data_IF_916063087252
#
_entry.id   IF_916063087252
#
_cell.length_a   1.000
_cell.length_b   1.000
_cell.length_c   1.000
_cell.angle_alpha   90.00
_cell.angle_beta   90.00
_cell.angle_gamma   90.00
#
_symmetry.space_group_name_H-M   'P 1'
#
loop_
_entity.id
_entity.type
_entity.pdbx_description
1 polymer ?
#
# COMPACT_ATOMS: atom_id res chain seq x y z
N UNK A 1 -10.87 12.06 17.10
CA UNK A 1 -9.59 11.60 16.83
C UNK A 1 -8.42 12.80 17.55
N UNK A 2 -7.34 12.26 17.70
CA UNK A 2 -6.17 13.11 18.51
C UNK A 2 -5.42 14.15 17.31
N UNK A 3 -5.61 14.86 17.71
CA UNK A 3 -4.43 16.02 16.24
C UNK A 3 -3.18 15.20 17.11
N UNK A 4 -2.08 15.07 15.64
CA UNK A 4 -0.96 14.72 16.01
C UNK A 4 0.04 15.59 14.67
N UNK A 5 1.35 15.18 14.89
CA UNK A 5 2.26 16.28 14.74
C UNK A 5 3.34 15.28 13.86
N UNK A 6 3.33 14.93 12.57
CA UNK A 6 4.27 14.22 11.73
C UNK A 6 5.39 15.11 11.47
N UNK A 7 6.13 14.91 11.79
CA UNK A 7 8.09 15.70 11.82
C UNK A 7 8.73 14.60 11.24
N UNK A 8 8.38 13.51 10.61
CA UNK A 8 9.32 12.79 9.62
C UNK A 8 8.99 11.80 9.36
N UNK A 9 9.34 10.78 8.33
CA UNK A 9 8.50 9.61 7.84
C UNK A 9 8.22 8.51 8.94
N UNK A 10 9.17 8.24 9.93
CA UNK A 10 8.89 7.59 11.27
C UNK A 10 7.91 7.42 12.48
N UNK A 11 7.79 9.13 12.39
CA UNK A 11 6.56 9.50 13.02
C UNK A 11 5.17 8.93 12.25
N UNK A 12 5.26 9.10 10.58
CA UNK A 12 3.98 8.51 10.07
C UNK A 12 3.86 7.44 9.76
N UNK A 13 4.89 6.24 9.75
CA UNK A 13 5.46 4.70 10.03
C UNK A 13 4.80 4.12 11.64
N UNK A 14 4.87 5.13 12.42
CA UNK A 14 4.51 4.77 13.80
C UNK A 14 3.20 5.04 13.78
N UNK A 15 2.32 5.74 13.13
CA UNK A 15 0.88 6.19 13.55
C UNK A 15 0.28 5.46 12.49
N UNK A 16 1.15 4.32 11.69
CA UNK A 16 0.83 3.21 10.65
C UNK A 16 0.02 4.00 9.37
N UNK A 17 0.77 4.86 8.61
CA UNK A 17 0.50 6.07 7.75
C UNK A 17 1.59 4.83 6.96
N UNK A 18 1.14 4.55 5.45
CA UNK A 18 2.17 4.33 4.13
C UNK A 18 1.99 5.35 3.08
N UNK A 19 2.93 4.99 2.59
CA UNK A 19 2.73 5.84 1.12
C UNK A 19 3.56 5.24 -0.13
N UNK A 20 2.46 5.15 -1.19
CA UNK A 20 3.32 4.40 -2.41
C UNK A 20 3.53 5.28 -3.14
N UNK A 21 4.16 5.87 -3.66
CA UNK A 21 5.34 6.93 -4.29
C UNK A 21 4.80 6.74 -5.97
N UNK A 22 4.66 7.50 -6.48
CA UNK A 22 4.93 7.94 -8.35
C UNK A 22 6.02 7.24 -8.66
N UNK A 23 7.45 7.71 -7.97
CA UNK A 23 8.67 6.16 -8.43
C UNK A 23 9.06 5.87 -7.45
N UNK A 24 8.92 4.42 -8.06
CA UNK A 24 8.61 2.86 -7.23
C UNK A 24 10.50 3.13 -6.14
N UNK A 25 10.28 3.20 -4.52
CA UNK A 25 11.43 2.72 -4.21
C UNK A 25 11.93 1.59 -4.10
N UNK A 26 12.12 1.02 -5.05
CA UNK A 26 12.69 -0.73 -4.79
C UNK A 26 13.99 -0.72 -5.48
N UNK A 27 14.73 -1.66 -4.63
CA UNK A 27 16.45 -2.06 -5.15
C UNK A 27 16.33 -3.28 -5.85
N UNK A 28 16.52 -3.06 -7.51
CA UNK A 28 16.65 -3.70 -8.74
C UNK A 28 17.23 -5.15 -8.39
N UNK A 29 17.91 -5.16 -7.89
CA UNK A 29 19.02 -6.09 -7.86
C UNK A 29 18.66 -7.25 -6.83
N UNK A 30 17.14 -6.81 -5.76
CA UNK A 30 17.06 -7.73 -4.64
C UNK A 30 15.81 -8.01 -5.02
N UNK A 31 15.25 -9.03 -4.32
CA UNK A 31 14.04 -10.22 -4.47
C UNK A 31 12.95 -9.43 -4.35
N UNK A 32 11.57 -9.43 -4.45
CA UNK A 32 10.61 -9.07 -3.86
C UNK A 32 10.98 -9.10 -2.76
N UNK A 33 10.88 -10.81 -1.87
CA UNK A 33 10.94 -10.91 -0.12
C UNK A 33 11.43 -9.72 0.58
N UNK A 34 13.02 -10.02 -0.26
CA UNK A 34 13.94 -9.04 0.46
C UNK A 34 13.59 -7.16 0.57
N UNK A 35 13.21 -6.59 -0.90
CA UNK A 35 12.72 -5.57 -0.60
C UNK A 35 11.45 -5.32 0.28
N UNK A 36 10.50 -5.96 0.27
CA UNK A 36 9.40 -6.11 1.94
C UNK A 36 9.90 -5.87 3.05
N UNK A 37 10.88 -6.81 3.50
CA UNK A 37 11.49 -6.81 4.82
C UNK A 37 12.14 -5.67 4.85
N UNK A 38 13.07 -4.90 3.84
CA UNK A 38 13.89 -4.45 4.08
C UNK A 38 13.89 -2.89 4.82
N UNK A 39 14.77 -2.76 6.04
CA UNK A 39 13.99 -1.96 7.26
C UNK A 39 13.20 -2.19 8.50
N UNK A 40 12.59 -3.41 8.34
CA UNK A 40 11.77 -4.18 9.02
C UNK A 40 11.97 -5.73 9.36
N UNK A 41 13.18 -5.93 9.31
CA UNK A 41 14.09 -7.57 8.80
C UNK A 41 13.33 -7.76 10.73
N UNK A 42 12.61 -9.37 10.33
CA UNK A 42 12.46 -9.98 11.34
C UNK A 42 13.55 -10.70 11.75
N UNK A 43 14.15 -10.02 13.25
CA UNK A 43 15.19 -10.47 13.42
C UNK A 43 14.96 -11.80 14.81
N UNK A 44 15.65 -12.59 14.87
CA UNK A 44 15.72 -13.50 16.33
C UNK A 44 17.10 -13.90 16.43
N UNK A 45 17.59 -13.44 17.39
CA UNK A 45 18.98 -14.03 18.16
C UNK A 45 20.30 -13.42 17.15
N UNK A 46 20.02 -12.22 16.59
CA UNK A 46 20.62 -11.60 15.37
C UNK A 46 20.66 -12.31 13.88
N UNK A 47 19.62 -13.47 13.72
CA UNK A 47 19.55 -13.99 12.72
C UNK A 47 18.41 -13.92 11.96
N UNK A 48 18.55 -13.48 10.94
CA UNK A 48 17.33 -13.14 9.88
C UNK A 48 16.38 -14.25 9.52
N UNK A 49 15.00 -14.12 9.86
CA UNK A 49 13.83 -15.35 9.81
C UNK A 49 13.13 -14.94 8.20
N UNK A 50 13.68 -15.19 7.67
CA UNK A 50 13.17 -14.98 6.10
C UNK A 50 12.31 -16.08 6.02
N UNK A 51 12.31 -17.12 6.55
CA UNK A 51 11.12 -18.27 6.37
C UNK A 51 9.35 -17.76 7.06
N UNK A 52 10.15 -17.00 7.71
CA UNK A 52 8.27 -16.35 8.71
C UNK A 52 8.23 -15.09 7.99
N UNK A 53 9.26 -14.55 6.95
CA UNK A 53 8.54 -13.25 6.58
C UNK A 53 8.09 -13.55 5.56
N UNK A 54 8.64 -14.80 4.59
CA UNK A 54 8.16 -15.20 3.34
C UNK A 54 6.68 -15.65 3.63
N UNK A 55 6.13 -16.54 4.38
CA UNK A 55 5.32 -16.82 4.71
C UNK A 55 3.79 -15.83 4.97
N UNK A 56 4.45 -14.92 5.56
CA UNK A 56 3.50 -13.39 6.16
C UNK A 56 3.09 -12.64 4.72
N UNK A 57 4.54 -12.46 3.96
CA UNK A 57 4.22 -12.33 2.31
C UNK A 57 3.25 -13.04 1.46
N UNK A 58 3.27 -14.34 1.35
CA UNK A 58 2.62 -15.04 0.34
C UNK A 58 0.80 -15.17 0.77
N UNK A 59 0.86 -15.04 2.51
CA UNK A 59 -0.32 -15.20 2.94
C UNK A 59 -1.26 -13.67 2.70
N UNK A 60 -0.40 -12.18 2.72
CA UNK A 60 -0.88 -11.24 1.96
C UNK A 60 -0.91 -11.10 0.70
N UNK A 61 -0.09 -11.63 -0.16
CA UNK A 61 0.02 -11.65 -1.72
C UNK A 61 -1.54 -12.53 -1.96
N UNK A 62 -1.80 -13.54 -1.65
CA UNK A 62 -3.19 -14.59 -1.67
C UNK A 62 -4.36 -13.76 -1.48
N UNK A 63 -4.13 -13.14 0.30
CA UNK A 63 -5.32 -12.57 0.68
C UNK A 63 -6.07 -11.66 0.11
N UNK A 64 -5.02 -10.30 -0.93
CA UNK A 64 -5.04 -8.91 -1.11
C UNK A 64 -5.53 -9.79 -3.16
N UNK A 65 -5.02 -10.79 -3.14
CA UNK A 65 -4.77 -11.32 -4.65
C UNK A 65 -3.91 -10.64 -5.66
N UNK A 66 -2.68 -10.42 -4.80
CA UNK A 66 -1.52 -9.66 -5.58
C UNK A 66 -0.92 -10.04 -6.43
N UNK A 67 -0.60 -11.87 -6.07
CA UNK A 67 -0.01 -12.71 -7.23
C UNK A 67 1.35 -12.64 -7.63
N UNK A 68 2.40 -12.06 -6.56
CA UNK A 68 3.58 -11.89 -6.21
C UNK A 68 4.30 -12.87 -6.34
N UNK A 69 5.17 -13.39 -6.66
CA UNK A 69 6.62 -14.60 -6.18
C UNK A 69 7.30 -13.68 -5.80
N UNK A 70 7.76 -14.20 -4.77
CA UNK A 70 8.41 -13.61 -3.36
C UNK A 70 10.55 -13.89 -3.76
N UNK A 71 10.13 -14.90 -4.62
CA UNK A 71 11.78 -15.28 -5.32
C UNK A 71 12.67 -14.49 -6.83
N UNK A 72 11.36 -13.40 -7.11
CA UNK A 72 11.16 -12.85 -8.24
C UNK A 72 12.35 -11.91 -7.67
N UNK A 73 13.38 -11.40 -9.30
CA UNK A 73 13.91 -10.23 -9.41
C UNK A 73 13.29 -9.34 -9.36
N UNK A 74 13.64 -7.96 -8.80
CA UNK A 74 12.72 -6.58 -9.11
C UNK A 74 13.12 -6.31 -10.11
N UNK A 75 14.32 -6.50 -11.14
CA UNK A 75 14.55 -6.18 -12.24
C UNK A 75 13.55 -6.99 -13.42
N UNK A 76 13.29 -7.55 -13.25
CA UNK A 76 12.69 -8.90 -13.80
C UNK A 76 11.02 -9.08 -13.75
N UNK A 77 10.35 -8.27 -12.93
CA UNK A 77 8.93 -7.92 -12.82
C UNK A 77 8.77 -6.61 -13.66
N UNK A 78 7.34 -6.69 -14.26
CA UNK A 78 6.55 -5.55 -14.68
C UNK A 78 6.38 -4.41 -13.96
N UNK A 79 6.60 -2.92 -14.37
CA UNK A 79 5.90 -1.82 -13.72
C UNK A 79 4.48 -2.12 -12.94
N UNK A 80 3.65 -3.04 -13.32
CA UNK A 80 2.41 -3.35 -12.72
C UNK A 80 2.75 -4.16 -11.69
N UNK A 81 3.59 -5.18 -11.64
CA UNK A 81 4.09 -6.14 -10.60
C UNK A 81 4.74 -5.25 -9.37
N UNK A 82 5.51 -4.74 -10.14
CA UNK A 82 6.64 -3.58 -8.91
C UNK A 82 5.74 -2.63 -7.94
N UNK A 83 4.25 -2.36 -8.70
CA UNK A 83 3.54 -1.59 -7.50
C UNK A 83 3.00 -2.63 -6.85
N UNK A 84 2.10 -3.98 -7.57
CA UNK A 84 1.98 -4.34 -6.45
C UNK A 84 3.03 -5.32 -5.06
N UNK A 85 4.47 -5.11 -5.79
CA UNK A 85 5.04 -5.37 -4.55
C UNK A 85 5.55 -4.19 -3.04
N UNK A 86 4.68 -2.95 -3.93
CA UNK A 86 5.26 -1.48 -3.07
C UNK A 86 3.67 -1.57 -2.28
N UNK A 87 2.51 -1.87 -2.55
CA UNK A 87 1.40 -2.15 -1.73
C UNK A 87 2.04 -3.25 -0.69
N UNK A 88 1.99 -4.40 -1.07
CA UNK A 88 2.22 -6.03 -0.22
C UNK A 88 3.58 -4.79 0.51
N UNK A 89 4.59 -4.10 0.25
CA UNK A 89 5.76 -3.45 1.26
C UNK A 89 5.00 -2.92 2.42
N UNK A 90 3.89 -2.48 2.35
CA UNK A 90 3.13 -1.20 3.42
C UNK A 90 2.08 -2.74 4.24
N UNK A 91 1.25 -3.14 3.35
CA UNK A 91 0.70 -3.84 4.09
C UNK A 91 1.25 -5.10 4.74
N UNK A 92 2.63 -5.41 4.47
CA UNK A 92 3.51 -6.05 5.59
C UNK A 92 3.82 -5.52 7.12
N UNK A 93 3.82 -4.35 6.48
CA UNK A 93 4.03 -3.06 7.78
C UNK A 93 2.74 -2.65 8.49
N UNK A 94 1.80 -3.60 8.41
CA UNK A 94 0.61 -3.26 9.09
C UNK A 94 -0.13 -2.03 9.14
N UNK A 95 -0.10 -1.40 7.98
CA UNK A 95 -0.37 0.55 7.97
C UNK A 95 -1.99 0.06 7.18
N UNK A 96 -2.34 1.23 8.65
CA UNK A 96 -3.83 1.02 8.41
C UNK A 96 -4.24 2.17 7.12
N UNK A 97 -3.50 3.19 6.94
CA UNK A 97 -3.91 4.57 6.32
C UNK A 97 -2.66 4.17 4.94
N UNK A 98 -3.75 4.21 3.57
CA UNK A 98 -2.85 4.09 2.38
C UNK A 98 -2.94 5.11 1.76
N UNK A 99 -1.40 5.84 1.36
CA UNK A 99 -1.31 7.09 0.28
C UNK A 99 -1.14 6.87 -0.78
N UNK A 100 -1.51 6.92 -1.56
CA UNK A 100 -1.34 6.56 -3.13
C UNK A 100 -0.88 7.98 -3.81
N UNK A 101 0.14 8.19 -4.50
CA UNK A 101 0.83 8.99 -5.13
C UNK A 101 1.11 8.80 -6.74
N UNK A 102 -0.16 8.77 -7.82
CA UNK A 102 -0.39 8.72 -9.02
C UNK A 102 -0.25 7.42 -9.58
N UNK A 103 -0.88 6.54 -9.16
CA UNK A 103 -0.82 5.13 -8.74
C UNK A 103 -1.06 4.60 -10.25
N UNK A 104 -1.89 5.36 -11.09
CA UNK A 104 -2.33 5.17 -12.38
C UNK A 104 -1.62 5.18 -13.72
N UNK A 105 -0.66 6.48 -13.29
CA UNK A 105 0.32 7.17 -14.24
C UNK A 105 0.85 6.16 -15.48
N UNK A 106 1.35 5.39 -14.99
CA UNK A 106 2.11 3.72 -15.53
C UNK A 106 1.51 2.59 -16.15
N UNK A 107 0.19 1.97 -15.39
CA UNK A 107 -0.39 1.33 -15.81
C UNK A 107 -1.14 0.86 -16.79
N UNK A 108 -1.50 -0.22 -17.48
CA UNK A 108 -2.34 -0.75 -18.20
C UNK A 108 -3.60 -0.71 -17.54
N UNK A 109 -5.23 -0.57 -18.97
CA UNK A 109 -6.47 -0.28 -17.87
C UNK A 109 -7.02 -1.38 -17.62
N UNK A 110 -5.86 -2.94 -17.48
CA UNK A 110 -6.11 -4.03 -16.94
C UNK A 110 -5.54 -3.95 -15.65
N UNK A 111 -4.83 -3.67 -15.36
CA UNK A 111 -3.78 -3.41 -14.11
C UNK A 111 -4.25 -1.94 -13.38
N UNK A 112 -5.00 -1.73 -13.59
CA UNK A 112 -5.94 -0.21 -13.13
C UNK A 112 -7.19 -0.93 -12.29
N UNK A 113 -7.84 -1.51 -13.50
CA UNK A 113 -9.25 -2.31 -12.99
C UNK A 113 -8.56 -3.07 -11.30
N UNK A 114 -7.63 -3.88 -11.79
CA UNK A 114 -7.19 -4.62 -10.61
C UNK A 114 -6.57 -4.08 -9.71
N UNK A 115 -5.85 -3.11 -9.26
CA UNK A 115 -5.62 -2.19 -8.50
C UNK A 115 -7.01 -1.61 -7.64
N UNK A 116 -7.98 -1.25 -8.68
CA UNK A 116 -9.14 -0.61 -8.12
C UNK A 116 -9.96 -1.82 -7.27
N UNK A 117 -9.75 -3.29 -7.55
CA UNK A 117 -10.31 -4.69 -6.86
C UNK A 117 -9.21 -4.49 -5.58
N UNK A 118 -8.09 -4.56 -5.78
CA UNK A 118 -7.20 -4.25 -4.33
C UNK A 118 -8.12 -3.49 -3.24
N UNK A 119 -8.20 -1.99 -4.15
CA UNK A 119 -8.34 -0.87 -2.65
C UNK A 119 -10.05 -1.31 -2.66
N UNK A 120 -11.12 -2.17 -3.31
CA UNK A 120 -12.27 -2.30 -2.33
C UNK A 120 -11.83 -3.04 -1.13
N UNK A 121 -11.05 -4.30 -1.85
CA UNK A 121 -10.55 -4.97 -0.33
C UNK A 121 -10.16 -4.33 0.79
N UNK A 122 -9.18 -3.47 0.79
CA UNK A 122 -8.94 -2.42 1.86
C UNK A 122 -10.14 -1.91 2.67
N UNK A 123 -10.98 -1.51 1.84
CA UNK A 123 -12.14 -0.62 2.53
C UNK A 123 -13.17 -1.96 2.91
N UNK A 124 -12.71 -3.08 2.64
CA UNK A 124 -14.11 -4.08 3.46
C UNK A 124 -13.16 -4.08 4.62
N UNK A 125 -11.89 -4.30 4.65
CA UNK A 125 -10.67 -4.66 6.27
C UNK A 125 -11.48 -3.58 7.07
N UNK A 126 -12.07 -1.79 6.91
CA UNK A 126 -11.62 -1.10 7.94
C UNK A 126 -10.30 -0.49 7.65
N UNK A 127 -9.76 -0.17 6.45
CA UNK A 127 -8.58 0.45 5.82
C UNK A 127 -8.66 1.43 5.21
N UNK A 128 -8.05 2.72 5.54
CA UNK A 128 -8.41 3.57 4.55
C UNK A 128 -7.18 4.34 3.96
N UNK A 129 -8.12 4.53 2.54
CA UNK A 129 -7.24 4.72 1.34
C UNK A 129 -7.27 5.81 1.18
N UNK A 130 -6.21 6.71 0.17
CA UNK A 130 -6.39 8.14 -0.21
C UNK A 130 -5.51 7.90 -1.57
N UNK A 131 -6.22 8.51 -2.52
CA UNK A 131 -5.69 8.42 -3.95
C UNK A 131 -5.30 10.11 -4.44
N UNK A 132 -4.16 10.64 -4.61
CA UNK A 132 -3.28 11.50 -5.17
C UNK A 132 -3.37 11.86 -6.47
N UNK A 133 -4.57 12.57 -7.16
CA UNK A 133 -4.45 12.61 -8.81
C UNK A 133 -3.52 13.15 -9.01
N UNK A 134 -2.65 13.28 -9.96
CA UNK A 134 -1.99 14.44 -10.55
C UNK A 134 -3.30 15.56 -11.35
N UNK A 135 -2.90 16.98 -11.81
CA UNK A 135 -3.57 18.04 -12.08
C UNK A 135 -3.89 18.20 -13.45
N UNK A 136 -3.29 16.99 -14.06
CA UNK A 136 -4.07 16.51 -15.50
C UNK A 136 -4.65 15.58 -16.22
N UNK A 137 -6.35 16.14 -15.89
CA UNK A 137 -7.65 15.74 -16.14
C UNK A 137 -7.59 14.28 -16.91
N UNK A 138 -7.71 13.41 -16.58
CA UNK A 138 -8.20 12.22 -16.94
C UNK A 138 -9.42 11.95 -16.17
N UNK A 139 -10.76 12.46 -16.44
CA UNK A 139 -12.24 12.22 -15.65
C UNK A 139 -12.33 10.37 -16.08
N UNK A 140 -12.13 10.10 -14.54
CA UNK A 140 -12.70 9.26 -14.47
C UNK A 140 -14.18 8.70 -14.27
N UNK A 141 -14.63 8.08 -15.54
CA UNK A 141 -16.41 8.55 -15.57
C UNK A 141 -16.44 7.07 -15.31
N UNK A 142 -17.52 6.71 -13.85
CA UNK A 142 -17.91 5.99 -13.95
C UNK A 142 -19.19 5.58 -14.89
N UNK A 143 -19.52 4.69 -15.30
CA UNK A 143 -20.35 4.54 -16.23
C UNK A 143 -21.94 5.04 -15.73
N UNK A 144 -22.30 5.24 -14.86
CA UNK A 144 -23.54 5.79 -14.04
C UNK A 144 -23.37 6.81 -13.07
N UNK A 145 -23.51 7.89 -13.58
CA UNK A 145 -23.89 9.12 -12.56
C UNK A 145 -23.60 10.65 -13.75
N UNK A 146 -24.50 10.99 -13.81
CA UNK A 146 -25.05 12.51 -14.11
C UNK A 146 -24.13 13.86 -14.01
N UNK A 147 -23.87 14.59 -14.77
CA UNK A 147 -23.21 15.67 -14.47
C UNK A 147 -23.03 16.64 -13.20
N UNK A 148 -22.51 16.55 -12.26
CA UNK A 148 -21.73 17.65 -11.57
C UNK A 148 -20.48 18.13 -11.28
N UNK A 149 -19.91 19.41 -11.57
CA UNK A 149 -18.56 19.60 -11.61
C UNK A 149 -18.58 19.90 -9.82
N UNK A 150 -17.50 18.79 -9.11
CA UNK A 150 -17.38 19.36 -8.30
C UNK A 150 -15.73 18.29 -7.91
N UNK A 151 -14.64 18.77 -7.62
CA UNK A 151 -13.44 18.29 -7.31
C UNK A 151 -13.52 17.12 -6.87
N UNK A 152 -13.81 15.91 -7.33
CA UNK A 152 -13.02 14.49 -6.56
C UNK A 152 -12.14 14.44 -5.87
N UNK A 153 -11.59 15.11 -4.44
CA UNK A 153 -11.62 14.96 -2.99
C UNK A 153 -12.75 13.58 -3.03
N UNK A 154 -12.23 12.06 -3.00
CA UNK A 154 -12.71 11.19 -2.65
C UNK A 154 -12.52 11.21 -0.98
N UNK A 155 -13.17 12.34 -0.48
CA UNK A 155 -12.86 12.28 1.26
C UNK A 155 -14.51 11.08 1.45
N UNK A 156 -13.34 9.56 2.07
CA UNK A 156 -13.93 9.15 2.86
C UNK A 156 -14.63 9.47 4.10
N UNK A 157 -15.32 9.66 4.67
CA UNK A 157 -15.95 10.59 5.69
C UNK A 157 -15.60 9.76 6.80
N UNK A 158 -14.50 9.63 7.55
CA UNK A 158 -14.02 9.00 9.13
C UNK A 158 -15.36 8.76 9.99
N UNK A 159 -16.00 7.76 9.84
CA UNK A 159 -16.84 7.33 11.00
C UNK A 159 -16.09 6.04 11.91
N UNK A 160 -15.91 6.99 13.58
CA UNK A 160 -15.22 6.87 14.48
C UNK A 160 -15.44 5.27 14.57
N UNK A 161 -14.30 4.88 14.74
CA UNK A 161 -13.78 3.28 15.51
C UNK A 161 -12.80 3.87 16.21
N UNK A 162 -12.76 3.59 16.96
CA UNK A 162 -11.35 3.68 17.97
C UNK A 162 -11.14 2.19 18.08
N UNK A 163 -9.54 2.51 17.35
CA UNK A 163 -8.63 1.41 17.28
C UNK A 163 -8.24 0.79 18.67
N UNK A 164 -7.97 -0.82 18.51
CA UNK A 164 -7.85 -1.37 20.11
C UNK A 164 -6.30 -1.09 20.44
N UNK A 165 -6.01 -0.47 21.60
CA UNK A 165 -4.79 0.07 21.99
C UNK A 165 -3.54 -1.49 22.09
N UNK A 166 -2.84 -0.71 20.97
CA UNK A 166 -1.33 -1.69 20.88
C UNK A 166 -0.33 -0.58 22.85
N UNK A 167 -0.67 -1.92 23.48
CA UNK A 167 0.43 -2.07 24.84
C UNK A 167 1.53 -1.92 24.28
N UNK A 168 2.83 -0.63 24.45
CA UNK A 168 3.38 -0.53 24.19
C UNK A 168 4.58 -1.02 25.33
N UNK A 169 5.34 -1.83 25.88
CA UNK A 169 6.28 -1.81 26.94
C UNK A 169 6.96 -0.58 27.02
N UNK A 170 6.86 -0.39 28.62
CA UNK A 170 7.60 1.42 28.87
C UNK A 170 9.50 0.89 28.55
#
# INVERSE_FOLDING_TARGET
GKEVVIRNPNDANALGIGMVHQHFKLVECFSVLDNIILGVEPNKMGFLQKAEARKKVVALSEKYGLRVDPDALISDISVGMQQRVEILKMLYRDNEILIFDEPTAVLTPQEIDELMEIMRGFKKEGKSSSLLPTSSTRSWRSPTAAPSCARASIWVPWTSRTPPRKNFPA
#
